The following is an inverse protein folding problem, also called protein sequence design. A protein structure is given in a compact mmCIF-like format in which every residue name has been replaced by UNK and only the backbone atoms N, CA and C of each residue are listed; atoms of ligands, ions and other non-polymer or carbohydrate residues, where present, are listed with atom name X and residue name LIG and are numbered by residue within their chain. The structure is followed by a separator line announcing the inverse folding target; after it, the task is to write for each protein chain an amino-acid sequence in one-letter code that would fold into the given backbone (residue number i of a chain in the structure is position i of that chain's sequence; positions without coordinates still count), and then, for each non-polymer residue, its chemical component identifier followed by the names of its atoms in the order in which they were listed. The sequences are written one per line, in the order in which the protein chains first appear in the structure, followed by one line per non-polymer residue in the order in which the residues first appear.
data_IF_618474497045
#
_entry.id   IF_618474497045
#
_cell.length_a   1.000
_cell.length_b   1.000
_cell.length_c   1.000
_cell.angle_alpha   90.00
_cell.angle_beta   90.00
_cell.angle_gamma   90.00
#
_symmetry.space_group_name_H-M   'P 1'
#
loop_
_entity.id
_entity.type
_entity.pdbx_description
1 polymer ?
#
# COMPACT_ATOMS: atom_id res chain seq x y z
N UNK A 1 -15.31 21.35 5.40
CA UNK A 1 -15.56 20.18 5.30
C UNK A 1 -14.41 20.34 6.34
N UNK A 2 -14.52 19.45 7.05
CA UNK A 2 -13.08 19.13 7.86
C UNK A 2 -11.57 18.77 7.73
N UNK A 3 -10.84 19.30 8.02
CA UNK A 3 -9.60 19.02 7.78
C UNK A 3 -9.10 18.14 7.56
N UNK A 4 -8.17 17.43 6.70
CA UNK A 4 -7.42 15.66 6.94
C UNK A 4 -6.18 16.26 6.71
N UNK A 5 -5.51 15.19 8.40
CA UNK A 5 -4.30 15.36 8.05
C UNK A 5 -3.96 14.18 7.55
N UNK A 6 -2.71 14.09 7.16
CA UNK A 6 -1.98 12.63 7.08
C UNK A 6 -0.74 12.62 7.77
N UNK A 7 -0.87 11.55 8.66
CA UNK A 7 0.20 10.95 9.44
C UNK A 7 0.63 9.35 9.40
N UNK A 8 2.01 9.29 8.97
CA UNK A 8 2.55 7.98 7.86
C UNK A 8 2.34 6.69 9.45
N UNK A 9 1.73 5.21 9.13
CA UNK A 9 1.93 5.06 9.89
C UNK A 9 2.70 3.29 9.36
N UNK A 10 3.31 3.30 8.12
CA UNK A 10 4.79 2.14 8.15
C UNK A 10 5.54 2.44 9.13
N UNK A 11 6.07 1.01 9.67
CA UNK A 11 7.04 1.13 10.22
C UNK A 11 8.34 1.57 10.58
N UNK A 12 9.00 2.57 9.78
CA UNK A 12 10.03 2.92 9.73
C UNK A 12 9.85 4.58 9.69
N UNK A 13 8.53 5.12 9.73
CA UNK A 13 7.86 6.55 10.06
C UNK A 13 7.68 6.12 11.49
N UNK A 14 7.17 5.29 11.90
CA UNK A 14 6.66 4.88 13.65
C UNK A 14 8.13 4.91 14.00
N UNK A 15 9.43 4.29 13.41
CA UNK A 15 10.28 4.20 14.22
C UNK A 15 10.98 5.68 13.87
N UNK A 16 11.17 6.67 13.19
CA UNK A 16 10.99 7.76 13.39
C UNK A 16 10.35 8.85 14.06
N UNK A 17 9.25 8.55 15.32
CA UNK A 17 8.16 8.72 15.90
C UNK A 17 7.08 9.65 15.56
N UNK A 18 6.82 9.06 14.24
CA UNK A 18 5.48 9.29 13.87
C UNK A 18 4.24 9.37 14.72
N UNK A 19 4.19 7.86 15.49
CA UNK A 19 2.84 7.85 16.87
C UNK A 19 3.14 8.90 17.74
N UNK A 20 4.29 9.32 17.89
CA UNK A 20 4.15 10.29 19.05
C UNK A 20 3.70 11.40 18.40
N UNK A 21 3.91 12.39 16.97
CA UNK A 21 3.79 13.43 16.33
C UNK A 21 1.82 13.14 16.17
N UNK A 22 1.42 12.00 15.84
CA UNK A 22 -0.28 12.23 15.50
C UNK A 22 -0.69 11.95 16.97
N UNK A 23 -0.34 11.43 18.26
CA UNK A 23 -0.44 12.23 19.71
C UNK A 23 -0.27 13.42 20.07
N UNK A 24 0.69 14.16 19.22
CA UNK A 24 1.01 15.64 20.08
C UNK A 24 -0.05 16.33 18.73
N UNK A 25 -0.57 16.29 17.50
CA UNK A 25 -1.67 16.79 16.74
C UNK A 25 -2.95 16.36 17.35
N UNK A 26 -3.37 15.55 17.59
CA UNK A 26 -4.79 15.01 18.54
C UNK A 26 -4.58 16.12 19.72
N UNK A 27 -3.87 16.00 20.44
CA UNK A 27 -3.42 17.27 21.51
C UNK A 27 -4.05 18.89 20.86
N UNK A 28 -2.87 19.14 20.10
CA UNK A 28 -2.96 20.17 19.91
C UNK A 28 -4.55 20.71 19.49
N UNK A 29 -4.76 19.69 18.54
CA UNK A 29 -6.55 19.83 17.84
C UNK A 29 -7.46 20.26 19.57
N UNK A 30 -6.88 19.03 19.98
CA UNK A 30 -8.16 19.53 21.09
C UNK A 30 -7.60 20.74 21.88
N UNK A 31 -6.43 21.01 22.49
CA UNK A 31 -6.17 22.53 23.14
C UNK A 31 -7.04 23.85 22.32
N UNK A 32 -7.05 23.79 21.22
CA UNK A 32 -7.35 24.52 19.80
C UNK A 32 -8.83 24.75 20.11
N UNK A 33 -9.82 23.33 20.15
CA UNK A 33 -11.19 23.50 20.12
C UNK A 33 -11.43 23.13 18.42
N UNK A 34 -10.26 22.56 18.20
CA UNK A 34 -10.45 22.50 16.12
C UNK A 34 -10.67 21.05 15.78
N UNK A 35 -11.89 20.80 15.17
CA UNK A 35 -11.47 19.37 14.57
C UNK A 35 -10.91 19.11 13.55
N UNK A 36 -10.71 18.07 13.55
CA UNK A 36 -9.72 17.50 11.66
C UNK A 36 -9.61 15.85 12.18
N UNK A 37 -9.30 15.33 11.11
CA UNK A 37 -9.22 14.08 10.62
C UNK A 37 -7.95 13.32 10.43
N UNK A 38 -7.63 12.59 11.67
CA UNK A 38 -6.10 12.05 11.33
C UNK A 38 -6.27 11.03 10.52
N UNK A 39 -5.62 10.91 9.34
CA UNK A 39 -5.58 9.65 8.65
C UNK A 39 -4.14 9.09 8.70
N UNK A 40 -4.28 7.38 8.61
CA UNK A 40 -2.92 6.87 8.83
C UNK A 40 -2.06 6.01 7.28
N UNK A 41 -2.18 7.39 6.61
CA UNK A 41 -1.40 6.75 5.52
C UNK A 41 -0.24 5.69 5.60
N UNK A 42 0.29 5.18 4.41
CA UNK A 42 1.46 4.52 4.74
C UNK A 42 2.08 5.35 4.54
N UNK A 43 3.58 5.34 3.93
CA UNK A 43 4.80 5.94 3.86
C UNK A 43 4.92 6.47 2.02
N UNK A 44 5.67 7.49 2.20
CA UNK A 44 6.25 7.88 0.60
C UNK A 44 7.15 7.45 0.04
N UNK A 45 8.37 6.74 1.17
CA UNK A 45 9.36 6.26 0.61
C UNK A 45 10.33 7.09 0.83
N UNK A 46 10.15 8.66 1.70
CA UNK A 46 11.18 9.20 1.37
C UNK A 46 11.71 9.67 2.89
N UNK A 47 12.53 8.41 3.67
CA UNK A 47 12.62 8.30 4.93
C UNK A 47 13.64 9.38 5.53
N UNK A 48 14.08 10.05 5.21
CA UNK A 48 14.81 11.18 5.33
C UNK A 48 14.04 12.38 5.70
N UNK A 49 12.85 12.59 5.16
CA UNK A 49 11.57 13.45 5.19
C UNK A 49 10.63 12.54 6.49
N UNK A 50 10.69 11.11 6.76
CA UNK A 50 9.53 11.22 7.58
C UNK A 50 10.14 11.24 9.65
N UNK A 51 9.27 11.97 10.19
CA UNK A 51 7.67 11.76 9.74
C UNK A 51 7.11 13.16 9.15
N UNK A 52 6.37 12.25 7.55
CA UNK A 52 6.35 13.56 6.52
C UNK A 52 4.75 13.49 6.54
N UNK A 53 4.60 14.58 7.52
CA UNK A 53 3.10 15.40 7.73
C UNK A 53 2.64 15.72 6.41
N UNK A 54 1.59 15.70 5.70
CA UNK A 54 1.02 15.90 5.06
C UNK A 54 -0.68 16.69 5.57
N UNK A 55 -1.05 17.79 4.92
CA UNK A 55 -2.39 18.35 5.43
C UNK A 55 -3.31 18.34 4.01
N UNK A 56 -4.47 18.05 3.61
CA UNK A 56 -5.16 18.17 2.64
C UNK A 56 -5.94 19.95 2.94
N UNK A 57 -5.29 20.66 1.23
CA UNK A 57 -6.28 22.14 1.52
C UNK A 57 -6.92 21.72 -0.03
N UNK A 58 -7.41 23.36 -0.46
CA UNK A 58 -8.33 23.23 -1.78
C UNK A 58 -7.24 23.17 -2.63
N UNK A 59 -5.96 23.43 -2.65
CA UNK A 59 -4.90 23.47 -3.89
C UNK A 59 -4.51 22.02 -3.86
N UNK A 60 -4.51 21.03 -3.50
CA UNK A 60 -4.14 19.81 -3.14
C UNK A 60 -3.04 19.10 -1.71
N UNK A 61 -2.71 18.28 -1.44
CA UNK A 61 -1.75 17.97 -0.41
C UNK A 61 -0.58 18.95 -0.19
N UNK A 62 -0.28 19.40 0.91
CA UNK A 62 0.94 20.22 1.73
C UNK A 62 1.93 19.42 2.48
N UNK A 63 3.17 19.23 2.41
CA UNK A 63 3.72 18.02 2.90
C UNK A 63 4.84 19.67 4.03
N UNK A 64 4.89 18.58 5.18
CA UNK A 64 5.95 18.74 6.31
C UNK A 64 6.90 17.99 6.41
N UNK A 65 8.35 18.00 6.39
CA UNK A 65 9.19 17.37 6.32
C UNK A 65 9.69 16.70 8.12
N UNK A 66 10.45 15.91 8.11
CA UNK A 66 10.91 15.84 9.94
C UNK A 66 10.38 16.16 10.79
N UNK A 67 9.08 15.75 11.18
CA UNK A 67 7.83 16.62 11.86
C UNK A 67 8.51 15.82 13.33
N UNK A 68 9.02 16.79 14.63
CA UNK A 68 9.29 16.31 15.55
C UNK A 68 8.13 16.40 16.43
N UNK A 69 7.03 15.75 17.61
CA UNK A 69 6.34 16.26 18.73
C UNK A 69 6.69 17.84 18.98
N UNK A 70 7.46 18.36 19.63
CA UNK A 70 8.02 19.53 19.30
C UNK A 70 7.58 20.43 18.49
N UNK A 71 7.59 20.34 17.19
CA UNK A 71 7.50 21.15 16.17
C UNK A 71 5.49 21.29 15.90
N UNK A 72 4.90 20.10 17.03
CA UNK A 72 3.59 20.86 16.35
C UNK A 72 2.63 21.72 16.96
N UNK A 73 3.01 22.61 17.90
CA UNK A 73 2.61 23.90 18.10
C UNK A 73 2.85 24.83 17.06
N UNK A 74 3.98 24.84 17.23
CA UNK A 74 4.43 25.80 15.72
C UNK A 74 4.01 25.74 14.97
N UNK A 75 3.55 24.59 14.07
CA UNK A 75 3.12 23.95 12.89
C UNK A 75 1.75 25.36 12.46
N UNK A 76 1.11 24.38 14.12
CA UNK A 76 -0.34 25.43 13.96
C UNK A 76 -0.30 26.94 13.78
N UNK A 77 0.59 27.42 14.44
CA UNK A 77 0.92 28.76 14.88
C UNK A 77 1.11 28.84 13.77
N UNK A 78 1.45 28.32 12.59
CA UNK A 78 2.28 29.02 11.29
C UNK A 78 0.87 28.64 10.14
N UNK A 79 -0.66 28.42 10.87
CA UNK A 79 -1.59 28.14 9.60
C UNK A 79 -1.24 26.86 9.20
N UNK A 80 -1.14 25.63 10.22
CA UNK A 80 -0.62 24.29 9.95
C UNK A 80 -2.38 23.65 9.05
N UNK A 81 -3.47 24.10 9.22
CA UNK A 81 -4.54 23.37 8.85
C UNK A 81 -4.82 23.65 7.35
N UNK A 82 -4.10 24.91 7.11
CA UNK A 82 -4.42 25.66 5.36
C UNK A 82 -3.32 25.34 4.58
N UNK A 83 -2.38 25.02 5.05
CA UNK A 83 -1.07 24.61 4.52
C UNK A 83 -0.17 25.82 4.77
N UNK A 84 0.09 26.48 5.73
CA UNK A 84 0.42 27.85 6.04
C UNK A 84 2.26 27.35 6.04
N UNK A 85 3.12 28.27 5.73
CA UNK A 85 4.37 28.49 5.60
C UNK A 85 4.98 28.67 7.12
N UNK A 86 5.76 26.95 7.34
CA UNK A 86 6.59 26.92 7.97
C UNK A 86 7.90 26.26 8.04
N UNK A 87 8.77 26.51 8.94
CA UNK A 87 10.17 26.16 8.92
C UNK A 87 10.64 24.65 7.64
N UNK A 88 9.14 23.70 8.49
CA UNK A 88 9.36 22.41 7.70
C UNK A 88 8.64 22.09 7.19
N UNK A 89 8.18 23.05 6.22
CA UNK A 89 7.24 23.26 5.19
C UNK A 89 8.10 22.59 3.60
N UNK A 90 7.55 21.96 2.97
CA UNK A 90 7.94 21.28 1.37
C UNK A 90 7.08 21.47 0.30
N UNK A 91 6.00 22.20 0.41
CA UNK A 91 4.91 22.52 -0.28
C UNK A 91 4.19 21.29 -0.75
N UNK A 92 3.70 21.15 -1.99
CA UNK A 92 3.02 19.89 -2.64
C UNK A 92 4.15 18.72 -2.99
N UNK A 93 3.61 17.49 -2.38
CA UNK A 93 4.29 16.64 -2.17
C UNK A 93 4.83 15.95 -3.60
N UNK A 94 3.75 16.16 -4.55
CA UNK A 94 4.13 15.75 -5.59
C UNK A 94 5.29 16.76 -6.58
N UNK A 95 5.58 17.86 -6.12
CA UNK A 95 6.67 18.97 -6.97
C UNK A 95 7.81 18.16 -5.86
N UNK A 96 7.97 17.63 -4.75
CA UNK A 96 9.12 17.56 -4.56
C UNK A 96 9.85 16.61 -5.27
N UNK A 97 11.30 17.03 -5.92
CA UNK A 97 11.80 16.29 -6.58
C UNK A 97 12.16 14.96 -6.73
N UNK A 98 12.66 14.34 -5.57
CA UNK A 98 12.89 12.96 -5.17
C UNK A 98 11.39 11.45 -5.67
N UNK A 99 9.89 12.82 -5.38
CA UNK A 99 9.26 11.74 -5.75
C UNK A 99 8.64 12.46 -7.50
N UNK A 100 9.24 13.57 -7.81
CA UNK A 100 8.66 14.03 -9.42
C UNK A 100 9.06 13.37 -10.33
N UNK A 101 10.18 12.78 -9.84
CA UNK A 101 10.94 12.11 -11.00
C UNK A 101 11.09 10.66 -11.18
N UNK A 102 10.44 9.79 -9.87
CA UNK A 102 9.35 8.83 -10.11
C UNK A 102 8.54 7.78 -11.10
N UNK A 103 9.24 7.04 -11.78
CA UNK A 103 7.70 6.55 -12.65
C UNK A 103 7.25 5.50 -11.18
N UNK A 104 6.16 5.91 -10.48
CA UNK A 104 5.78 4.85 -9.48
C UNK A 104 4.59 4.20 -10.26
N UNK A 105 4.41 3.11 -10.89
CA UNK A 105 3.64 1.86 -11.47
C UNK A 105 3.15 0.82 -10.77
N UNK A 106 4.09 -0.04 -9.91
CA UNK A 106 3.54 -0.89 -8.63
C UNK A 106 3.28 0.27 -7.23
N UNK A 107 4.27 1.37 -6.70
CA UNK A 107 4.04 2.13 -5.84
C UNK A 107 3.15 2.99 -6.15
N UNK A 108 2.52 3.37 -6.87
CA UNK A 108 1.38 4.49 -7.53
C UNK A 108 0.53 4.61 -5.81
N UNK A 109 0.24 4.13 -4.99
CA UNK A 109 -0.66 4.47 -4.50
C UNK A 109 0.11 4.13 -2.36
N UNK A 110 1.09 4.18 -2.31
CA UNK A 110 1.89 4.14 -1.51
C UNK A 110 1.94 5.46 -0.55
N UNK A 111 1.73 5.44 0.60
CA UNK A 111 1.72 6.90 1.01
C UNK A 111 0.51 7.88 0.53
N UNK A 112 0.04 7.66 -0.49
CA UNK A 112 -1.63 8.26 -0.18
C UNK A 112 -2.67 8.21 0.31
N UNK A 113 -2.48 6.99 0.72
CA UNK A 113 -4.27 6.88 1.71
C UNK A 113 -3.98 5.63 2.56
N UNK A 114 -4.87 5.62 3.51
CA UNK A 114 -4.51 4.73 4.70
C UNK A 114 -4.67 3.44 4.00
N UNK A 115 -3.44 2.58 4.51
CA UNK A 115 -3.56 1.38 3.35
C UNK A 115 -4.77 0.25 3.80
N UNK A 116 -5.38 0.15 4.66
CA UNK A 116 -6.37 -0.64 5.73
C UNK A 116 -8.06 -0.05 4.81
N UNK A 117 -8.05 0.99 4.39
CA UNK A 117 -8.99 1.58 3.47
C UNK A 117 -9.07 0.76 1.91
N UNK A 118 -10.10 -0.47 1.78
CA UNK A 118 -10.40 -0.80 0.61
C UNK A 118 -11.10 -0.31 -0.29
N UNK A 119 -12.12 0.97 0.07
CA UNK A 119 -13.04 2.01 -0.51
C UNK A 119 -11.81 3.28 -1.09
N UNK A 120 -10.68 3.64 -0.30
CA UNK A 120 -9.51 4.21 -0.91
C UNK A 120 -8.91 3.78 -1.95
N UNK A 121 -8.64 2.11 -1.73
CA UNK A 121 -7.92 1.43 -2.79
C UNK A 121 -8.76 1.40 -3.70
N UNK A 122 -9.79 1.01 -4.06
CA UNK A 122 -10.48 1.23 -5.52
C UNK A 122 -10.91 2.58 -6.00
N UNK A 123 -10.99 3.51 -5.39
CA UNK A 123 -11.12 5.13 -6.00
C UNK A 123 -10.01 5.37 -6.38
N UNK A 124 -8.95 4.74 -6.32
CA UNK A 124 -7.40 5.17 -6.82
C UNK A 124 -6.97 4.27 -8.06
N UNK A 125 -8.26 3.32 -8.27
CA UNK A 125 -8.01 2.47 -9.42
C UNK A 125 -7.30 0.68 -9.45
N UNK A 126 -7.42 0.66 -7.85
CA UNK A 126 -7.69 -0.40 -7.18
C UNK A 126 -8.42 -1.40 -7.64
N UNK A 127 -8.52 -3.04 -8.09
CA UNK A 127 -9.43 -3.85 -7.92
C UNK A 127 -9.41 -3.93 -10.06
N UNK A 128 -9.16 -2.85 -10.33
CA UNK A 128 -9.21 -2.52 -12.14
C UNK A 128 -8.62 -3.93 -12.49
N UNK A 129 -7.56 -4.28 -12.53
CA UNK A 129 -7.18 -5.29 -12.64
C UNK A 129 -7.80 -6.90 -12.59
N UNK A 130 -8.06 -7.09 -11.36
CA UNK A 130 -8.55 -8.45 -10.90
C UNK A 130 -10.27 -8.41 -11.27
N UNK A 131 -11.13 -7.23 -12.13
CA UNK A 131 -12.13 -7.37 -12.40
C UNK A 131 -12.11 -7.65 -13.58
N UNK A 132 -11.22 -7.14 -14.93
CA UNK A 132 -11.07 -7.64 -15.46
C UNK A 132 -10.27 -9.27 -15.51
N UNK A 133 -9.94 -9.56 -14.75
CA UNK A 133 -9.25 -11.05 -14.72
C UNK A 133 -9.99 -12.21 -14.43
N UNK A 134 -11.13 -11.58 -13.98
CA UNK A 134 -12.69 -12.91 -13.64
C UNK A 134 -12.87 -13.06 -14.41
N UNK A 135 -13.15 -12.52 -15.86
CA UNK A 135 -14.21 -12.48 -17.06
C UNK A 135 -13.27 -12.78 -18.29
N UNK A 136 -11.86 -13.12 -18.16
CA UNK A 136 -10.69 -13.60 -19.04
C UNK A 136 -10.73 -15.05 -18.47
N UNK A 137 -10.50 -15.89 -20.06
CA UNK A 137 -9.79 -17.26 -19.28
C UNK A 137 -8.42 -17.14 -19.20
N UNK A 138 -8.45 -18.17 -18.10
CA UNK A 138 -6.70 -18.20 -17.80
C UNK A 138 -5.77 -17.86 -18.19
N UNK A 139 -5.46 -19.01 -19.65
CA UNK A 139 -4.61 -18.67 -20.38
C UNK A 139 -4.42 -17.03 -20.93
N UNK A 140 -5.67 -16.03 -21.41
CA UNK A 140 -5.31 -14.97 -21.91
C UNK A 140 -4.82 -14.28 -20.50
N UNK A 141 -4.94 -14.54 -19.29
CA UNK A 141 -3.77 -13.41 -18.66
C UNK A 141 -2.67 -13.74 -18.01
N UNK A 142 -2.62 -15.26 -18.59
CA UNK A 142 -0.77 -15.58 -18.78
C UNK A 142 -0.14 -15.35 -19.84
N UNK A 143 -1.13 -14.96 -20.70
CA UNK A 143 -0.45 -14.51 -22.05
C UNK A 143 -0.69 -12.55 -21.74
N UNK A 144 -1.34 -12.16 -21.13
CA UNK A 144 -1.07 -10.66 -20.91
C UNK A 144 0.33 -10.20 -20.23
N UNK A 145 0.33 -11.21 -19.20
CA UNK A 145 1.76 -11.28 -18.22
C UNK A 145 2.82 -11.56 -19.22
N UNK A 146 2.58 -12.44 -19.63
CA UNK A 146 3.71 -12.95 -20.90
C UNK A 146 4.08 -11.48 -21.72
N UNK A 147 3.04 -10.77 -22.10
CA UNK A 147 3.53 -10.07 -23.25
C UNK A 147 3.93 -8.38 -22.83
N UNK A 148 3.48 -8.23 -21.71
CA UNK A 148 3.87 -7.18 -20.87
C UNK A 148 5.88 -7.29 -20.69
N UNK A 149 6.11 -8.71 -20.59
CA UNK A 149 7.48 -9.03 -20.59
C UNK A 149 7.47 -8.87 -18.97
N UNK A 150 7.18 -8.98 -17.77
CA UNK A 150 7.61 -9.12 -16.52
C UNK A 150 8.43 -10.05 -16.06
N UNK A 151 9.60 -9.57 -15.61
CA UNK A 151 10.35 -11.09 -14.83
C UNK A 151 10.04 -10.52 -13.17
N UNK A 152 10.66 -11.74 -12.85
CA UNK A 152 10.91 -12.12 -11.04
C UNK A 152 11.40 -10.88 -10.40
N UNK A 153 11.18 -10.60 -9.91
CA UNK A 153 12.15 -9.54 -9.10
C UNK A 153 12.55 -9.06 -7.91
N UNK A 154 12.28 -10.84 -7.03
CA UNK A 154 13.36 -11.29 -6.21
C UNK A 154 14.57 -11.56 -6.79
N UNK A 155 15.54 -11.09 -7.65
CA UNK A 155 16.76 -11.23 -7.81
C UNK A 155 16.76 -11.96 -9.40
N UNK A 156 16.19 -13.23 -9.38
CA UNK A 156 16.84 -14.20 -10.51
C UNK A 156 16.03 -14.04 -12.06
N UNK A 157 15.28 -12.97 -12.16
CA UNK A 157 14.59 -12.66 -13.23
C UNK A 157 14.00 -13.12 -14.18
N UNK A 158 13.58 -14.48 -13.79
CA UNK A 158 13.06 -15.55 -14.63
C UNK A 158 11.35 -14.41 -15.11
N UNK A 159 11.25 -15.07 -16.50
CA UNK A 159 10.16 -14.34 -16.71
C UNK A 159 9.31 -15.11 -16.48
N UNK A 160 7.99 -14.11 -16.03
CA UNK A 160 6.93 -14.62 -14.59
C UNK A 160 5.87 -15.20 -15.54
N UNK A 161 5.72 -15.05 -16.87
CA UNK A 161 4.48 -15.33 -17.34
C UNK A 161 5.14 -16.93 -18.61
N UNK A 162 5.73 -17.22 -18.72
CA UNK A 162 6.77 -18.43 -18.82
C UNK A 162 6.48 -19.15 -16.95
N UNK A 163 6.98 -18.82 -16.22
CA UNK A 163 6.43 -19.54 -14.58
C UNK A 163 4.93 -19.75 -14.65
N UNK A 164 4.52 -18.65 -15.07
CA UNK A 164 2.86 -19.00 -14.98
C UNK A 164 1.98 -19.76 -16.07
N UNK A 165 2.59 -19.89 -17.15
CA UNK A 165 2.45 -20.94 -18.21
C UNK A 165 2.44 -22.12 -17.82
N UNK A 166 4.06 -22.84 -16.80
CA UNK A 166 4.22 -24.00 -16.35
C UNK A 166 3.29 -24.57 -15.50
N UNK A 167 2.81 -23.68 -14.51
CA UNK A 167 1.66 -24.15 -13.49
C UNK A 167 0.81 -23.99 -14.33
N UNK A 168 -0.03 -23.61 -15.45
CA UNK A 168 -1.19 -23.55 -15.72
C UNK A 168 -1.18 -25.24 -16.61
N UNK A 169 -0.26 -25.35 -17.01
CA UNK A 169 -0.05 -26.42 -18.04
C UNK A 169 0.09 -28.01 -16.95
N UNK A 170 0.38 -27.96 -16.03
CA UNK A 170 0.53 -28.66 -14.94
C UNK A 170 -1.22 -29.60 -14.61
N UNK A 171 -0.95 -30.49 -15.02
CA UNK A 171 -2.12 -31.35 -14.33
C UNK A 171 -2.12 -31.49 -12.99
N UNK A 172 -3.51 -30.74 -11.56
CA UNK A 172 -3.55 -30.94 -10.42
C UNK A 172 -4.78 -30.55 -10.01
N UNK A 173 -5.15 -31.14 -9.26
CA UNK A 173 -6.66 -30.89 -8.20
C UNK A 173 -6.46 -29.45 -7.91
N UNK A 174 -5.03 -29.63 -6.88
CA UNK A 174 -4.87 -28.16 -5.82
C UNK A 174 -3.58 -27.60 -6.42
N UNK A 175 -3.77 -26.49 -6.54
CA UNK A 175 -2.17 -25.48 -7.18
C UNK A 175 -2.27 -24.76 -6.13
N UNK A 176 -1.10 -23.81 -5.91
CA UNK A 176 -0.90 -23.11 -4.78
C UNK A 176 -0.33 -21.92 -5.38
N UNK A 177 -0.34 -20.65 -4.55
CA UNK A 177 0.32 -19.52 -4.96
C UNK A 177 1.07 -19.05 -3.60
N UNK A 178 2.26 -19.08 -3.87
CA UNK A 178 3.25 -18.79 -2.87
C UNK A 178 4.00 -17.43 -2.97
N UNK A 179 3.72 -16.21 -1.99
CA UNK A 179 4.11 -15.06 -2.56
C UNK A 179 5.64 -15.41 -1.16
N UNK A 180 6.48 -14.94 -1.78
CA UNK A 180 7.82 -15.34 -0.73
C UNK A 180 8.16 -13.47 -0.38
N UNK A 181 7.49 -13.03 0.45
CA UNK A 181 7.78 -11.97 1.42
C UNK A 181 9.00 -12.05 2.86
N UNK A 182 9.96 -13.06 2.57
CA UNK A 182 10.90 -13.00 3.42
C UNK A 182 11.99 -11.71 3.54
N UNK A 183 12.18 -10.68 2.21
CA UNK A 183 12.59 -9.87 2.08
C UNK A 183 14.28 -9.41 3.29
N UNK A 184 15.36 -11.15 3.24
CA UNK A 184 16.06 -10.84 3.75
C UNK A 184 17.09 -10.19 3.88
N UNK A 185 17.34 -10.08 2.28
CA UNK A 185 18.83 -8.99 2.03
C UNK A 185 18.85 -7.40 3.05
N UNK A 186 19.44 -6.94 3.09
CA UNK A 186 20.00 -6.17 4.26
C UNK A 186 19.54 -4.79 2.88
N UNK A 187 18.97 -3.69 4.04
CA UNK A 187 18.34 -2.51 2.76
C UNK A 187 17.61 -2.49 2.48
N UNK A 188 16.49 -3.60 2.21
CA UNK A 188 15.74 -3.56 1.15
C UNK A 188 14.51 -3.77 2.31
N UNK A 189 13.30 -3.04 1.62
CA UNK A 189 12.37 -2.90 2.38
C UNK A 189 11.07 -2.69 1.15
N UNK A 190 11.13 -2.46 0.11
CA UNK A 190 10.01 -2.44 -0.91
C UNK A 190 8.89 -3.52 -0.38
N UNK A 191 9.36 -4.44 -0.13
CA UNK A 191 7.99 -5.53 0.08
C UNK A 191 7.28 -5.26 1.38
N UNK A 192 8.21 -5.09 2.17
CA UNK A 192 7.39 -4.25 3.41
C UNK A 192 6.67 -3.47 3.05
N UNK A 193 7.01 -2.01 2.38
CA UNK A 193 6.35 -1.35 2.09
C UNK A 193 4.96 -1.03 1.28
N UNK A 194 4.89 -2.31 0.52
CA UNK A 194 3.76 -2.74 -0.13
C UNK A 194 2.92 -3.38 0.94
N UNK A 195 3.33 -4.65 1.68
CA UNK A 195 2.75 -5.07 2.45
C UNK A 195 2.31 -3.82 3.70
N UNK A 196 2.92 -2.65 3.82
CA UNK A 196 2.46 -2.20 5.47
C UNK A 196 1.39 -0.89 4.23
N UNK A 197 1.85 -0.55 3.23
CA UNK A 197 1.56 0.51 2.54
C UNK A 197 0.43 0.53 1.19
N UNK A 198 0.29 -0.81 1.08
CA UNK A 198 -0.82 -0.86 -0.34
C UNK A 198 -1.16 -2.41 -0.04
N UNK A 199 -1.54 -2.81 0.78
CA UNK A 199 -1.37 -4.36 0.89
C UNK A 199 -2.72 -5.17 0.03
N UNK A 200 -3.53 -4.29 -0.41
CA UNK A 200 -4.78 -4.75 -1.46
C UNK A 200 -4.35 -4.77 -2.86
N UNK A 201 -3.36 -4.13 -3.11
CA UNK A 201 -1.94 -4.64 -4.58
C UNK A 201 -1.52 -6.29 -4.40
N UNK A 202 -1.32 -6.80 -3.49
CA UNK A 202 -0.65 -8.09 -3.29
C UNK A 202 -1.39 -8.93 -3.62
N UNK A 203 -2.77 -8.37 -2.34
CA UNK A 203 -4.11 -9.49 -2.55
C UNK A 203 -4.44 -9.40 -3.84
N UNK A 204 -4.72 -8.81 -4.18
CA UNK A 204 -5.37 -8.56 -6.02
C UNK A 204 -4.24 -9.34 -6.72
N UNK A 205 -2.57 -8.97 -7.18
CA UNK A 205 -2.19 -9.22 -7.60
C UNK A 205 -1.97 -11.36 -7.29
N UNK A 206 -2.49 -11.66 -6.02
CA UNK A 206 -2.13 -13.03 -5.85
C UNK A 206 -3.72 -13.71 -6.48
N UNK A 207 -4.47 -12.98 -6.32
CA UNK A 207 -5.87 -13.73 -6.42
C UNK A 207 -5.63 -13.42 -8.44
N UNK A 208 -5.08 -12.42 -9.40
CA UNK A 208 -5.25 -12.96 -10.07
C UNK A 208 -4.39 -14.01 -10.67
N UNK A 209 -3.36 -14.10 -10.13
CA UNK A 209 -2.23 -15.23 -10.48
C UNK A 209 -3.06 -16.68 -10.17
N UNK A 210 -3.97 -16.86 -8.60
CA UNK A 210 -4.68 -17.64 -9.12
C UNK A 210 -5.91 -17.84 -10.00
N UNK A 211 -6.35 -17.23 -10.32
CA UNK A 211 -7.40 -17.23 -11.64
C UNK A 211 -6.82 -17.94 -12.61
N UNK A 212 -5.25 -17.04 -13.17
CA UNK A 212 -4.93 -17.33 -14.27
C UNK A 212 -3.75 -18.76 -14.09
N UNK A 213 -3.88 -19.41 -13.17
CA UNK A 213 -3.06 -20.63 -13.19
C UNK A 213 -4.01 -21.47 -12.74
N UNK A 214 -5.10 -21.71 -12.16
CA UNK A 214 -5.87 -22.31 -11.27
C UNK A 214 -5.69 -22.62 -9.69
N UNK A 215 -4.95 -22.08 -9.32
CA UNK A 215 -4.72 -22.09 -7.73
C UNK A 215 -5.79 -21.43 -6.98
N UNK A 216 -6.18 -21.95 -5.97
CA UNK A 216 -7.67 -21.48 -5.45
C UNK A 216 -6.94 -21.48 -4.04
N UNK A 217 -5.55 -21.25 -3.25
CA UNK A 217 -5.03 -20.83 -2.02
C UNK A 217 -3.83 -20.55 -2.13
N UNK A 218 -3.65 -19.47 -1.31
CA UNK A 218 -2.21 -18.73 -1.82
C UNK A 218 -1.71 -18.81 0.22
N UNK A 219 -0.88 -18.62 0.09
CA UNK A 219 0.27 -18.41 1.31
C UNK A 219 1.02 -17.48 1.34
N UNK A 220 0.92 -16.38 1.95
CA UNK A 220 2.31 -15.39 2.33
C UNK A 220 2.77 -15.34 2.98
N UNK A 221 4.32 -15.99 2.91
CA UNK A 221 5.56 -16.24 3.85
C UNK A 221 6.10 -14.96 4.38
N UNK A 222 5.82 -14.49 5.49
CA UNK A 222 6.14 -13.01 5.60
C UNK A 222 7.47 -13.23 6.71
N UNK A 223 8.39 -12.74 6.99
CA UNK A 223 9.97 -12.95 7.49
C UNK A 223 9.64 -12.35 9.30
N UNK A 224 9.82 -13.03 9.95
CA UNK A 224 9.58 -13.04 11.72
C UNK A 224 9.94 -11.00 12.04
N UNK A 225 10.70 -10.76 11.27
CA UNK A 225 11.47 -9.37 11.46
C UNK A 225 10.12 -8.27 10.79
N UNK A 226 9.00 -8.47 10.72
CA UNK A 226 8.18 -7.46 9.96
C UNK A 226 7.02 -7.81 10.64
N UNK A 227 6.69 -7.58 12.25
CA UNK A 227 5.73 -7.76 12.82
C UNK A 227 3.95 -6.58 11.97
N UNK A 228 5.03 -5.48 12.05
CA UNK A 228 4.08 -4.52 11.24
C UNK A 228 3.33 -5.32 9.76
N UNK A 229 4.24 -5.63 8.76
CA UNK A 229 3.64 -6.07 7.56
C UNK A 229 2.60 -7.51 8.06
N UNK A 230 3.07 -8.13 8.87
CA UNK A 230 1.82 -9.24 9.41
C UNK A 230 0.51 -8.57 9.72
N UNK A 231 0.43 -7.85 11.04
CA UNK A 231 -0.35 -7.45 11.20
C UNK A 231 -1.54 -7.01 10.48
N UNK A 232 -0.82 -6.13 9.42
CA UNK A 232 -1.65 -5.50 8.00
C UNK A 232 -2.09 -6.44 7.24
N UNK A 233 -1.24 -7.23 6.54
CA UNK A 233 -1.67 -8.18 5.73
C UNK A 233 -3.07 -8.73 6.70
N UNK A 234 -2.94 -9.34 7.63
CA UNK A 234 -4.12 -10.07 8.51
C UNK A 234 -5.11 -9.06 8.06
N UNK A 235 -4.90 -7.85 8.66
CA UNK A 235 -6.29 -6.94 8.42
C UNK A 235 -6.92 -6.67 6.78
N UNK A 236 -5.92 -6.50 6.40
CA UNK A 236 -6.19 -6.47 4.88
C UNK A 236 -7.18 -7.99 4.24
N UNK A 237 -6.29 -9.08 4.76
CA UNK A 237 -6.80 -10.37 4.13
C UNK A 237 -8.57 -10.20 4.60
N UNK A 238 -8.59 -10.14 5.48
CA UNK A 238 -10.09 -10.15 6.57
C UNK A 238 -10.94 -8.97 5.82
N UNK A 239 -10.16 -8.02 5.48
CA UNK A 239 -11.59 -6.66 4.74
C UNK A 239 -11.57 -7.35 3.73
N UNK A 240 -10.47 -7.34 2.82
CA UNK A 240 -10.77 -8.39 1.13
C UNK A 240 -11.30 -9.12 1.49
N UNK A 241 -11.88 -10.77 2.17
CA UNK A 241 -12.90 -11.89 2.35
C UNK A 241 -13.66 -11.26 2.84
N UNK A 242 -14.48 -10.22 3.81
CA UNK A 242 -15.51 -9.54 3.50
C UNK A 242 -16.05 -9.15 2.24
N UNK A 243 -15.27 -8.36 1.92
CA UNK A 243 -15.21 -7.45 0.67
C UNK A 243 -15.55 -8.48 -0.61
N UNK A 244 -15.80 -9.78 -0.40
CA UNK A 244 -15.76 -10.85 -1.60
C UNK A 244 -14.64 -10.45 -2.50
N UNK A 245 -13.39 -9.83 -2.40
CA UNK A 245 -12.14 -9.95 -3.29
C UNK A 245 -11.45 -11.49 -2.94
N UNK A 246 -11.87 -11.90 -1.92
CA UNK A 246 -10.94 -12.91 -1.27
C UNK A 246 -12.02 -14.29 -1.05
N UNK A 247 -12.00 -15.21 -1.45
CA UNK A 247 -13.11 -16.53 -1.31
C UNK A 247 -13.41 -17.47 -2.44
N UNK A 248 -14.74 -17.88 -2.17
CA UNK A 248 -15.10 -19.19 -3.27
C UNK A 248 -15.85 -18.50 -4.06
N UNK A 249 -16.16 -17.64 -4.25
CA UNK A 249 -16.53 -16.38 -5.00
C UNK A 249 -16.53 -15.02 -5.36
N UNK A 250 -14.90 -15.22 -6.29
CA UNK A 250 -13.96 -13.62 -5.81
C UNK A 250 -14.73 -12.76 -7.33
N UNK A 251 -15.01 -11.25 -6.34
CA UNK A 251 -15.87 -10.86 -7.02
C UNK A 251 -17.54 -11.47 -7.02
N UNK A 252 -17.65 -12.29 -7.10
CA UNK A 252 -18.94 -12.53 -7.35
C UNK A 252 -19.03 -13.91 -8.56
N UNK A 253 -17.48 -13.83 -9.38
CA UNK A 253 -17.30 -14.62 -10.31
C UNK A 253 -17.58 -16.17 -10.14
N UNK A 254 -17.30 -17.06 -10.92
CA UNK A 254 -17.11 -18.62 -10.79
C UNK A 254 -15.54 -18.64 -9.89
N UNK A 255 -14.64 -18.24 -10.38
CA UNK A 255 -13.17 -17.98 -9.73
C UNK A 255 -13.34 -18.24 -8.31
N UNK A 256 -12.67 -19.26 -7.68
CA UNK A 256 -12.15 -19.30 -5.79
C UNK A 256 -10.85 -19.13 -5.81
N UNK A 257 -10.21 -18.03 -4.91
CA UNK A 257 -9.12 -17.66 -4.61
C UNK A 257 -8.83 -17.49 -3.39
N UNK A 258 -8.68 -17.61 -2.08
CA UNK A 258 -8.04 -17.73 -0.41
C UNK A 258 -6.93 -18.17 -0.53
N UNK A 259 -6.63 -16.74 0.36
CA UNK A 259 -5.07 -16.55 0.86
C UNK A 259 -4.70 -16.43 2.67
N UNK A 260 -3.46 -16.66 3.21
CA UNK A 260 -3.74 -16.43 4.40
C UNK A 260 -1.38 -16.18 4.56
#
# INVERSE_FOLDING_TARGET
MIPRIYVPCDSGAIALGAEKVAKAIEAELKERGVEAKIMRNGSRGAYFLEPLVEVATDKGRVAYGSVKPSDVKSLFDSGFLTGGHHKRWLGAPDKIPFFAKQTRLTFARCGINDPLSLDAYKSLGGLRGLQNAVAMAPADIVKQVTESGLRGRGGAGFPTGVKWKTVLDTAGAQKYIVCNADEGDSATFADRMIMEGDPFVLIEGMAIAGIATGASKGFVYIRSEYPHAVATMNKAVAIARKAGVLGVNVLGSANAFDME
#
